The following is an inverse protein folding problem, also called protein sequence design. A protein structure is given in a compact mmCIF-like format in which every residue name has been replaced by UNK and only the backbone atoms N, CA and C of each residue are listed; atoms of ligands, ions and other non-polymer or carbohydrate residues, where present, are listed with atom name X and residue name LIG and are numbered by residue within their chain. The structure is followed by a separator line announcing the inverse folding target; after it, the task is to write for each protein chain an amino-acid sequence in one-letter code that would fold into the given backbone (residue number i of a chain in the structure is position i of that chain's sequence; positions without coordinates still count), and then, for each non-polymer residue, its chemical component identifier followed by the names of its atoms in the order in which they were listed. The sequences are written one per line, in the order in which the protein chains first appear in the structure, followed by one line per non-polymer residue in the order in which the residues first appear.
data_IF_833369006659
#
_entry.id   IF_833369006659
#
_cell.length_a   1.000
_cell.length_b   1.000
_cell.length_c   1.000
_cell.angle_alpha   90.00
_cell.angle_beta   90.00
_cell.angle_gamma   90.00
#
_symmetry.space_group_name_H-M   'P 1'
#
loop_
_entity.id
_entity.type
_entity.pdbx_description
1 polymer ?
#
# COMPACT_ATOMS: atom_id res chain seq x y z
N UNK A 1 -5.48 -36.63 75.06
CA UNK A 1 -4.81 -37.05 74.06
C UNK A 1 -5.62 -37.00 72.70
N UNK A 2 -5.44 -36.61 71.74
CA UNK A 2 -6.00 -36.14 70.48
C UNK A 2 -7.03 -37.53 69.78
N UNK A 3 -8.05 -37.24 69.32
CA UNK A 3 -8.13 -38.22 68.39
C UNK A 3 -9.29 -37.66 67.17
N UNK A 4 -9.00 -37.26 66.25
CA UNK A 4 -9.42 -36.51 64.82
C UNK A 4 -9.97 -37.60 64.25
N UNK A 5 -11.92 -37.29 63.81
CA UNK A 5 -12.65 -37.77 62.74
C UNK A 5 -13.34 -36.74 62.20
N UNK A 6 -12.56 -36.55 60.79
CA UNK A 6 -13.30 -35.50 59.72
C UNK A 6 -14.25 -36.48 59.08
N UNK A 7 -15.37 -36.05 59.20
CA UNK A 7 -16.49 -36.47 58.22
C UNK A 7 -16.69 -35.44 57.07
N UNK A 8 -16.40 -35.99 55.73
CA UNK A 8 -16.58 -34.90 54.04
C UNK A 8 -18.38 -34.76 54.12
N UNK A 9 -18.37 -34.28 53.67
CA UNK A 9 -19.99 -33.55 53.35
C UNK A 9 -19.55 -33.14 51.72
N UNK A 10 -20.22 -34.00 50.59
CA UNK A 10 -19.90 -33.04 49.10
C UNK A 10 -21.05 -32.33 49.25
N UNK A 11 -20.39 -31.32 48.69
CA UNK A 11 -21.65 -30.24 48.26
C UNK A 11 -21.20 -30.18 46.52
N UNK A 12 -22.24 -30.04 45.73
CA UNK A 12 -22.55 -29.94 44.96
C UNK A 12 -22.86 -28.62 44.66
N UNK A 13 -21.61 -28.02 43.71
CA UNK A 13 -21.64 -26.57 42.65
C UNK A 13 -22.29 -27.01 42.04
N UNK A 14 -23.56 -26.19 41.47
CA UNK A 14 -23.80 -26.10 40.13
C UNK A 14 -23.68 -24.65 39.48
N UNK A 15 -22.29 -24.76 38.64
CA UNK A 15 -21.69 -23.48 37.51
C UNK A 15 -22.73 -23.07 36.96
N UNK A 16 -23.02 -21.71 37.37
CA UNK A 16 -23.99 -20.99 36.20
C UNK A 16 -23.02 -20.66 35.13
N UNK A 17 -22.99 -21.27 34.12
CA UNK A 17 -22.31 -20.67 32.86
C UNK A 17 -22.76 -19.51 32.68
N UNK A 18 -22.48 -18.40 32.38
CA UNK A 18 -22.90 -16.71 31.92
C UNK A 18 -22.31 -16.42 30.99
N UNK A 19 -22.85 -16.73 30.12
CA UNK A 19 -22.05 -16.78 28.44
C UNK A 19 -22.21 -15.07 28.00
N UNK A 20 -20.69 -14.57 28.29
CA UNK A 20 -20.67 -12.99 28.00
C UNK A 20 -21.15 -12.89 26.15
N UNK A 21 -21.77 -12.42 26.04
CA UNK A 21 -22.40 -12.12 24.77
C UNK A 21 -21.35 -10.69 24.60
N UNK A 22 -19.97 -10.84 24.00
CA UNK A 22 -19.36 -9.95 23.51
C UNK A 22 -20.04 -9.36 22.70
N UNK A 23 -20.75 -7.72 22.62
CA UNK A 23 -21.45 -7.26 21.32
C UNK A 23 -19.85 -6.56 21.02
N UNK A 24 -20.19 -6.56 19.42
CA UNK A 24 -19.25 -5.71 18.54
C UNK A 24 -18.86 -4.17 19.38
N UNK A 25 -17.58 -4.13 19.31
CA UNK A 25 -17.02 -2.70 19.46
C UNK A 25 -17.78 -1.68 18.57
N UNK A 26 -18.54 -1.10 18.42
CA UNK A 26 -19.05 0.02 18.20
C UNK A 26 -18.08 0.86 17.68
N UNK A 27 -17.40 0.52 16.03
CA UNK A 27 -16.47 1.75 15.31
C UNK A 27 -16.89 3.09 15.84
N UNK A 28 -15.96 3.94 16.44
CA UNK A 28 -16.22 5.19 16.55
C UNK A 28 -16.39 6.14 15.12
N UNK A 29 -17.67 6.83 15.25
CA UNK A 29 -17.89 7.27 13.80
C UNK A 29 -16.59 7.77 13.02
N UNK A 30 -16.09 8.07 12.38
CA UNK A 30 -15.35 8.98 11.23
C UNK A 30 -15.64 10.46 11.16
N UNK A 31 -14.51 11.42 11.78
CA UNK A 31 -14.78 12.71 12.21
C UNK A 31 -15.85 13.41 11.07
N UNK A 32 -16.59 13.80 11.24
CA UNK A 32 -17.50 14.51 9.85
C UNK A 32 -17.46 15.42 8.84
N UNK A 33 -16.00 15.63 8.86
CA UNK A 33 -15.14 15.52 7.60
C UNK A 33 -14.69 14.94 6.30
N UNK A 34 -15.16 13.43 6.70
CA UNK A 34 -14.58 12.46 6.03
C UNK A 34 -15.49 12.12 5.01
N UNK A 35 -16.69 12.82 4.71
CA UNK A 35 -17.69 12.43 3.60
C UNK A 35 -17.85 13.16 2.28
N UNK A 36 -16.59 13.90 2.43
CA UNK A 36 -16.81 14.87 1.37
C UNK A 36 -15.22 15.05 0.72
N UNK A 37 -15.68 15.70 -0.86
CA UNK A 37 -14.63 16.04 -1.90
C UNK A 37 -14.60 17.49 -2.49
N UNK A 38 -14.03 17.77 -2.74
CA UNK A 38 -14.00 19.71 -3.48
C UNK A 38 -13.20 19.30 -4.94
N UNK A 39 -13.95 19.05 -6.09
CA UNK A 39 -12.92 19.35 -7.11
C UNK A 39 -13.36 20.60 -7.48
N UNK A 40 -12.31 20.96 -8.20
CA UNK A 40 -11.44 22.35 -8.43
C UNK A 40 -11.28 22.04 -9.62
N UNK A 41 -11.45 22.99 -11.30
CA UNK A 41 -11.68 22.83 -12.23
C UNK A 41 -11.01 24.05 -13.14
N UNK A 42 -11.15 25.31 -12.15
CA UNK A 42 -10.57 26.46 -12.40
C UNK A 42 -9.37 26.41 -13.49
N UNK A 43 -9.70 27.54 -14.93
CA UNK A 43 -8.53 27.12 -15.55
C UNK A 43 -7.93 28.99 -15.86
N UNK A 44 -6.72 29.11 -16.01
CA UNK A 44 -6.45 30.39 -16.11
C UNK A 44 -5.34 30.22 -17.62
N UNK A 45 -5.10 28.77 -18.49
CA UNK A 45 -4.57 28.55 -19.25
C UNK A 45 -5.64 27.94 -20.36
N UNK A 46 -5.15 27.03 -21.23
CA UNK A 46 -5.38 26.06 -21.78
C UNK A 46 -7.18 25.29 -21.07
N UNK A 47 -8.42 25.20 -21.57
CA UNK A 47 -9.17 24.50 -20.40
C UNK A 47 -9.62 23.13 -21.78
N UNK A 48 -9.42 22.13 -20.83
CA UNK A 48 -9.84 20.56 -21.44
C UNK A 48 -11.59 20.77 -21.67
N UNK A 49 -12.04 20.29 -22.47
CA UNK A 49 -13.03 19.71 -23.12
C UNK A 49 -13.74 18.53 -22.22
N UNK A 50 -12.81 17.85 -21.56
CA UNK A 50 -13.20 16.44 -20.44
C UNK A 50 -13.85 17.00 -18.71
N UNK A 51 -13.54 18.34 -18.72
CA UNK A 51 -13.68 18.98 -17.14
C UNK A 51 -15.30 18.31 -17.06
N UNK A 52 -15.94 18.93 -17.82
CA UNK A 52 -17.81 18.36 -17.33
C UNK A 52 -17.78 16.37 -16.92
N UNK A 53 -17.08 15.93 -18.15
CA UNK A 53 -17.37 14.43 -18.42
C UNK A 53 -16.65 13.97 -16.93
N UNK A 54 -15.27 14.58 -16.34
CA UNK A 54 -14.68 14.39 -15.48
C UNK A 54 -15.10 14.38 -14.03
N UNK A 55 -16.23 15.80 -13.60
CA UNK A 55 -16.69 16.27 -12.57
C UNK A 55 -18.25 15.27 -12.65
N UNK A 56 -18.35 14.79 -13.96
CA UNK A 56 -19.73 13.92 -13.60
C UNK A 56 -19.22 12.28 -13.10
N UNK A 57 -18.47 12.17 -13.40
CA UNK A 57 -17.53 10.77 -13.29
C UNK A 57 -17.15 10.25 -11.91
N UNK A 58 -16.25 11.82 -11.38
CA UNK A 58 -16.21 11.48 -9.95
C UNK A 58 -17.26 11.94 -8.71
N UNK A 59 -18.19 12.69 -9.52
CA UNK A 59 -19.87 12.58 -8.25
C UNK A 59 -19.99 10.61 -8.47
N UNK A 60 -20.22 10.76 -9.75
CA UNK A 60 -21.10 9.10 -9.52
C UNK A 60 -20.03 8.20 -9.00
N UNK A 61 -18.78 8.41 -8.99
CA UNK A 61 -17.80 7.22 -8.20
C UNK A 61 -17.73 7.23 -6.23
N UNK A 62 -18.40 8.74 -6.55
CA UNK A 62 -18.39 9.24 -4.99
C UNK A 62 -19.35 9.01 -4.33
N UNK A 63 -20.43 8.69 -5.33
CA UNK A 63 -21.79 8.59 -4.73
C UNK A 63 -21.88 6.93 -4.21
N UNK A 64 -21.18 6.19 -5.62
CA UNK A 64 -20.57 4.57 -5.26
C UNK A 64 -20.01 4.05 -4.05
N UNK A 65 -19.11 5.05 -3.42
CA UNK A 65 -17.96 4.87 -2.30
C UNK A 65 -18.66 5.39 -1.17
N UNK A 66 -20.07 6.25 -0.84
CA UNK A 66 -20.03 7.00 -0.11
C UNK A 66 -20.10 8.28 0.93
N UNK A 67 -19.23 8.81 -0.51
CA UNK A 67 -19.02 10.14 -0.18
C UNK A 67 -19.63 11.51 -1.22
N UNK A 68 -19.71 12.22 -0.57
CA UNK A 68 -20.17 13.64 -1.36
C UNK A 68 -19.56 14.63 -2.29
N UNK A 69 -19.51 14.33 -3.78
CA UNK A 69 -18.75 15.54 -4.89
C UNK A 69 -19.99 16.54 -4.64
N UNK A 70 -18.39 17.82 -4.28
CA UNK A 70 -19.08 19.05 -5.16
C UNK A 70 -18.01 19.96 -5.76
N UNK A 71 -18.38 20.87 -6.78
CA UNK A 71 -17.64 20.95 -7.79
C UNK A 71 -17.54 22.55 -7.87
N UNK A 72 -16.43 22.85 -8.11
CA UNK A 72 -16.49 24.53 -8.24
C UNK A 72 -15.47 24.88 -9.55
N UNK A 73 -15.75 26.25 -9.81
CA UNK A 73 -14.17 26.82 -10.36
C UNK A 73 -14.17 28.10 -9.77
N UNK A 74 -15.00 28.53 -8.54
CA UNK A 74 -14.50 29.42 -7.85
C UNK A 74 -13.67 29.28 -6.70
N UNK A 75 -12.27 30.13 -6.77
CA UNK A 75 -10.92 30.07 -5.94
C UNK A 75 -11.51 30.09 -4.39
N UNK A 76 -12.51 31.31 -4.15
CA UNK A 76 -12.64 31.92 -2.78
C UNK A 76 -13.30 30.66 -1.83
N UNK A 77 -13.41 29.27 -2.58
CA UNK A 77 -13.84 28.47 -1.78
C UNK A 77 -12.24 27.83 -1.12
N UNK A 78 -11.39 28.30 -1.90
CA UNK A 78 -9.35 28.12 -1.01
C UNK A 78 -9.43 28.49 -0.06
N UNK A 79 -10.35 28.32 1.20
CA UNK A 79 -10.49 29.53 3.01
C UNK A 79 -10.30 28.23 4.04
N UNK A 80 -9.69 28.48 5.03
CA UNK A 80 -10.30 27.67 6.11
C UNK A 80 -11.48 27.21 6.16
N UNK A 81 -12.23 27.73 6.26
CA UNK A 81 -13.59 27.54 6.82
C UNK A 81 -14.37 26.71 6.00
N UNK A 82 -13.95 26.56 4.77
CA UNK A 82 -14.52 25.91 3.31
C UNK A 82 -13.91 24.55 3.42
N UNK A 83 -12.08 24.82 3.55
CA UNK A 83 -11.45 23.58 3.38
C UNK A 83 -11.43 22.66 4.12
N UNK A 84 -11.71 23.13 5.56
CA UNK A 84 -11.91 22.08 6.64
C UNK A 84 -13.26 20.98 6.29
N UNK A 85 -13.43 21.17 5.37
CA UNK A 85 -15.43 20.73 5.10
C UNK A 85 -15.20 18.94 4.35
N UNK A 86 -13.66 19.30 3.94
CA UNK A 86 -13.06 18.15 3.04
C UNK A 86 -12.28 17.18 3.41
N UNK A 87 -12.69 16.04 2.96
CA UNK A 87 -11.33 14.90 3.03
C UNK A 87 -10.22 14.90 1.98
N UNK A 88 -10.48 15.47 0.69
CA UNK A 88 -9.65 16.07 -0.16
C UNK A 88 -10.12 16.58 -1.17
N UNK A 89 -9.35 17.36 -1.78
CA UNK A 89 -9.26 18.51 -2.81
C UNK A 89 -8.88 17.65 -3.75
N UNK A 90 -9.64 17.79 -5.12
CA UNK A 90 -9.06 17.42 -6.60
C UNK A 90 -9.03 18.76 -7.26
N UNK A 91 -7.98 18.74 -8.12
CA UNK A 91 -7.94 19.78 -8.93
C UNK A 91 -8.01 19.05 -10.13
N UNK A 92 -9.12 19.05 -11.06
CA UNK A 92 -9.62 18.30 -12.46
C UNK A 92 -8.78 18.77 -13.71
N UNK A 93 -8.12 18.74 -14.19
CA UNK A 93 -7.61 19.64 -15.22
C UNK A 93 -7.47 21.33 -14.75
N UNK A 94 -6.97 21.80 -14.42
CA UNK A 94 -7.00 23.25 -13.77
C UNK A 94 -5.69 23.25 -14.63
N UNK A 95 -5.17 24.66 -14.73
CA UNK A 95 -3.97 25.01 -15.92
C UNK A 95 -3.60 26.73 -15.26
N UNK A 96 -2.55 26.90 -15.39
CA UNK A 96 -2.03 28.48 -15.16
C UNK A 96 -1.98 28.35 -13.45
N UNK A 97 -2.46 29.86 -13.35
CA UNK A 97 -2.22 30.81 -11.68
C UNK A 97 -3.89 30.69 -11.97
N UNK A 98 -4.19 29.64 -10.65
CA UNK A 98 -5.49 30.09 -10.34
C UNK A 98 -5.86 30.26 -8.83
N UNK A 99 -5.27 30.41 -8.22
CA UNK A 99 -4.86 30.74 -6.65
C UNK A 99 -4.06 32.30 -6.26
N UNK A 100 -4.76 32.87 -5.57
CA UNK A 100 -4.04 34.18 -4.70
C UNK A 100 -2.90 33.63 -4.17
N UNK A 101 -2.09 34.16 -3.29
CA UNK A 101 -1.29 34.14 -1.92
C UNK A 101 -1.79 33.30 -1.12
N UNK A 102 -2.99 34.36 -0.23
CA UNK A 102 -3.94 34.21 0.39
C UNK A 102 -4.86 32.77 0.41
N UNK A 103 -4.91 32.28 -0.93
CA UNK A 103 -5.87 30.79 -1.06
C UNK A 103 -5.02 30.22 -0.92
N UNK A 104 -3.23 29.76 -2.09
CA UNK A 104 -2.30 29.60 -1.39
C UNK A 104 -2.19 28.86 0.29
N UNK A 105 -1.84 30.01 0.42
CA UNK A 105 -1.66 29.73 2.04
C UNK A 105 -2.65 28.86 3.19
N UNK A 106 -3.68 29.06 2.51
CA UNK A 106 -5.08 27.94 3.40
C UNK A 106 -4.86 26.84 2.60
N UNK A 107 -4.84 26.49 1.42
CA UNK A 107 -4.40 25.17 0.80
C UNK A 107 -2.97 24.33 1.54
N UNK A 108 -1.95 25.35 1.61
CA UNK A 108 -0.79 24.80 2.32
C UNK A 108 -1.12 23.87 4.01
N UNK A 109 -1.89 25.09 4.52
CA UNK A 109 -2.38 25.06 5.85
C UNK A 109 -3.04 23.45 5.77
N UNK A 110 -4.43 23.43 4.79
CA UNK A 110 -5.13 22.22 4.75
C UNK A 110 -4.58 21.37 4.59
N UNK A 111 -3.52 20.65 3.65
CA UNK A 111 -2.28 20.06 3.85
C UNK A 111 -1.82 19.42 4.88
N UNK A 112 -1.08 20.65 5.23
CA UNK A 112 -0.48 20.71 6.40
C UNK A 112 -0.97 19.87 7.94
N UNK A 113 -2.62 19.76 7.58
CA UNK A 113 -3.35 19.52 8.57
C UNK A 113 -4.19 17.42 8.50
N UNK A 114 -3.74 17.23 7.42
CA UNK A 114 -3.95 16.01 6.82
C UNK A 114 -4.90 15.84 5.59
N UNK A 115 -4.95 17.28 5.21
CA UNK A 115 -5.84 17.33 3.85
C UNK A 115 -5.60 16.00 2.66
N UNK A 116 -6.42 15.66 1.75
CA UNK A 116 -6.05 14.76 0.76
C UNK A 116 -5.97 15.63 -0.64
N UNK A 117 -5.17 15.55 -1.54
CA UNK A 117 -4.90 16.05 -2.94
C UNK A 117 -4.89 15.08 -3.79
N UNK A 118 -5.72 15.27 -4.89
CA UNK A 118 -5.75 14.46 -6.01
C UNK A 118 -5.71 15.39 -7.24
N UNK A 119 -4.91 15.09 -7.52
CA UNK A 119 -4.15 15.69 -9.41
C UNK A 119 -4.62 15.27 -10.64
N UNK A 120 -5.34 15.51 -11.16
CA UNK A 120 -5.77 14.67 -12.34
C UNK A 120 -5.26 15.53 -13.68
N UNK A 121 -4.49 14.95 -14.04
CA UNK A 121 -4.29 15.34 -15.73
C UNK A 121 -3.20 16.49 -16.10
N UNK A 122 -4.23 17.76 -16.58
CA UNK A 122 -3.77 19.35 -16.28
C UNK A 122 -2.98 19.92 -14.91
N UNK A 123 -3.59 18.88 -14.07
CA UNK A 123 -3.06 19.31 -12.91
C UNK A 123 -1.53 19.53 -12.35
N UNK A 124 -0.94 18.94 -13.49
CA UNK A 124 0.73 19.53 -13.24
C UNK A 124 1.13 20.68 -14.16
N UNK A 125 0.24 21.35 -14.81
CA UNK A 125 0.52 22.44 -15.51
C UNK A 125 -0.04 23.65 -14.77
N UNK A 126 -0.19 23.80 -13.50
CA UNK A 126 -1.19 24.33 -12.40
C UNK A 126 0.36 25.30 -11.36
N UNK A 127 0.27 26.35 -11.19
CA UNK A 127 0.76 27.33 -10.24
C UNK A 127 2.34 26.76 -10.35
N UNK A 128 3.19 26.90 -11.45
CA UNK A 128 4.40 26.79 -11.61
C UNK A 128 5.44 27.63 -10.79
N UNK A 129 4.90 28.96 -10.25
CA UNK A 129 5.77 29.91 -9.38
C UNK A 129 5.47 29.20 -8.13
N UNK A 130 4.84 28.52 -7.17
CA UNK A 130 4.45 28.22 -6.20
C UNK A 130 5.37 27.05 -5.77
N UNK A 131 6.73 26.67 -5.39
CA UNK A 131 6.79 25.52 -4.95
C UNK A 131 6.46 24.73 -4.23
N UNK A 132 5.58 24.88 -3.10
CA UNK A 132 4.87 23.74 -2.08
C UNK A 132 3.76 23.19 -3.22
N UNK A 133 3.50 23.68 -4.70
CA UNK A 133 2.74 22.99 -5.53
C UNK A 133 3.34 22.28 -5.72
N UNK A 134 4.50 22.80 -6.69
CA UNK A 134 5.48 21.85 -7.26
C UNK A 134 5.65 20.64 -6.31
N UNK A 135 5.65 20.55 -5.13
CA UNK A 135 6.28 19.38 -4.24
C UNK A 135 4.63 18.43 -3.79
N UNK A 136 4.06 19.25 -4.44
CA UNK A 136 2.71 18.38 -3.78
C UNK A 136 2.31 17.64 -5.22
N UNK A 137 1.93 18.48 -6.14
CA UNK A 137 1.77 17.55 -7.46
C UNK A 137 3.15 16.31 -7.64
N UNK A 138 4.43 17.02 -7.07
CA UNK A 138 5.56 15.72 -7.75
C UNK A 138 6.09 16.20 -9.12
N UNK A 139 5.66 16.64 -9.72
CA UNK A 139 6.23 17.30 -11.28
C UNK A 139 5.15 18.21 -12.46
N UNK A 140 5.95 19.03 -12.45
CA UNK A 140 5.58 20.21 -12.88
C UNK A 140 5.58 19.63 -15.06
N UNK A 141 4.69 20.08 -15.31
CA UNK A 141 4.41 19.89 -16.69
C UNK A 141 5.46 20.39 -17.91
N UNK A 142 5.67 19.48 -19.16
CA UNK A 142 7.09 20.19 -19.73
C UNK A 142 6.26 20.39 -20.97
N UNK A 143 5.81 19.81 -21.52
CA UNK A 143 5.05 19.46 -22.64
C UNK A 143 4.27 17.84 -23.14
N UNK A 144 3.79 17.74 -24.21
CA UNK A 144 2.89 16.40 -24.91
C UNK A 144 3.10 16.56 -26.27
N UNK A 145 3.02 15.31 -27.21
CA UNK A 145 2.97 14.60 -28.29
C UNK A 145 1.67 14.42 -28.72
N UNK A 146 0.90 14.40 -29.73
CA UNK A 146 -0.35 14.52 -30.32
C UNK A 146 -0.52 13.32 -29.39
N UNK A 147 -1.77 12.77 -29.08
CA UNK A 147 -2.95 12.13 -28.59
C UNK A 147 -2.57 10.70 -29.53
N UNK A 148 -1.82 9.53 -28.65
CA UNK A 148 -2.17 8.55 -29.04
C UNK A 148 -1.90 7.34 -28.22
N UNK A 149 -2.21 6.12 -28.63
CA UNK A 149 -1.91 5.03 -27.62
C UNK A 149 -0.24 4.93 -27.14
N UNK A 150 -0.19 4.58 -26.12
CA UNK A 150 0.67 4.31 -25.70
C UNK A 150 0.57 2.71 -24.41
N UNK A 151 1.41 1.81 -24.30
CA UNK A 151 1.42 0.77 -23.10
C UNK A 151 1.88 1.53 -21.66
N UNK A 152 1.22 1.66 -20.78
CA UNK A 152 1.27 1.92 -19.60
C UNK A 152 1.83 0.90 -18.59
N UNK A 153 2.77 0.72 -18.19
CA UNK A 153 3.17 -0.63 -17.24
C UNK A 153 3.01 0.06 -15.62
N UNK A 154 2.01 -0.98 -15.15
CA UNK A 154 1.36 -0.39 -13.83
C UNK A 154 2.77 -1.35 -12.81
N UNK A 155 3.69 -0.37 -12.55
CA UNK A 155 4.63 -1.03 -11.12
C UNK A 155 4.38 -1.04 -9.62
N UNK A 156 3.31 -0.24 -9.17
CA UNK A 156 2.48 -1.32 -7.92
C UNK A 156 1.52 -1.73 -8.03
N UNK A 157 1.18 -2.47 -8.16
CA UNK A 157 -0.66 -3.08 -8.05
C UNK A 157 -1.09 -2.93 -6.59
N UNK A 158 -0.71 -3.31 -5.78
CA UNK A 158 -1.32 -2.94 -3.98
C UNK A 158 -2.12 -1.55 -3.66
N UNK A 159 -1.97 -0.38 -4.44
CA UNK A 159 -1.85 0.75 -4.79
C UNK A 159 -3.70 0.74 -4.67
N UNK A 160 -4.89 0.92 -3.77
CA UNK A 160 -6.12 1.18 -4.51
C UNK A 160 -6.28 1.27 -6.08
N UNK A 161 -5.44 2.73 -6.48
CA UNK A 161 -5.75 3.34 -7.58
C UNK A 161 -5.36 2.29 -8.84
N UNK A 162 -4.86 0.96 -8.63
CA UNK A 162 -3.64 0.27 -9.44
C UNK A 162 -4.11 -1.23 -9.38
N UNK A 163 -5.14 -1.47 -8.29
CA UNK A 163 -4.71 -2.84 -7.89
C UNK A 163 -6.10 -3.32 -8.27
N UNK A 164 -6.86 -3.01 -9.47
CA UNK A 164 -8.00 -3.77 -10.47
C UNK A 164 -7.29 -3.31 -12.14
N UNK A 165 -6.09 -3.08 -12.14
CA UNK A 165 -5.66 -2.77 -13.20
C UNK A 165 -4.85 -4.07 -13.62
N UNK A 166 -4.93 -4.43 -15.34
CA UNK A 166 -3.69 -5.29 -15.49
C UNK A 166 -2.37 -4.79 -15.74
N UNK A 167 -1.10 -5.60 -15.70
CA UNK A 167 0.28 -5.06 -15.57
C UNK A 167 0.37 -4.49 -16.72
N UNK A 168 -0.36 -4.58 -17.85
CA UNK A 168 -0.33 -3.43 -18.96
C UNK A 168 -1.68 -2.98 -18.96
N UNK A 169 -1.78 -1.39 -18.50
CA UNK A 169 -3.12 -0.93 -19.17
C UNK A 169 -2.70 0.31 -19.83
N UNK A 170 -2.88 -0.65 -21.19
CA UNK A 170 -2.88 -0.06 -22.26
C UNK A 170 -4.03 1.24 -22.93
N UNK A 171 -4.13 2.42 -23.37
CA UNK A 171 -4.85 3.35 -23.29
C UNK A 171 -4.38 4.37 -24.57
N UNK A 172 -5.13 5.25 -25.32
CA UNK A 172 -4.86 6.59 -25.94
C UNK A 172 -4.65 7.43 -24.44
N UNK A 173 -4.50 7.80 -24.98
CA UNK A 173 -4.50 9.85 -23.94
C UNK A 173 -3.29 10.88 -24.79
N UNK A 174 -3.44 12.04 -24.02
CA UNK A 174 -2.69 13.23 -24.41
C UNK A 174 -1.27 12.57 -22.81
N UNK A 175 -0.29 12.10 -23.70
CA UNK A 175 1.14 11.83 -22.84
C UNK A 175 1.58 13.04 -22.35
N UNK A 176 2.13 13.47 -20.90
CA UNK A 176 2.33 14.28 -20.61
C UNK A 176 4.18 13.98 -20.07
N UNK A 177 4.63 14.96 -20.80
CA UNK A 177 6.21 14.99 -20.37
C UNK A 177 6.40 15.76 -19.28
N UNK A 178 7.85 15.84 -18.19
CA UNK A 178 7.56 16.54 -17.45
C UNK A 178 8.90 17.05 -16.62
N UNK A 179 8.71 18.59 -16.27
CA UNK A 179 10.40 19.49 -15.67
C UNK A 179 11.14 18.54 -15.47
N UNK A 180 10.68 17.82 -14.19
CA UNK A 180 11.82 16.37 -13.82
C UNK A 180 10.82 15.15 -13.30
N UNK A 181 11.55 14.04 -13.53
CA UNK A 181 11.31 12.99 -13.31
C UNK A 181 10.90 12.73 -11.49
N UNK A 182 9.80 12.63 -11.03
CA UNK A 182 9.30 12.77 -9.60
C UNK A 182 9.79 11.35 -9.13
N UNK A 183 10.40 10.37 -9.88
CA UNK A 183 10.61 8.80 -8.75
C UNK A 183 11.45 9.04 -7.48
N UNK A 184 12.38 10.24 -7.64
CA UNK A 184 13.04 9.98 -6.44
C UNK A 184 12.11 10.29 -5.03
N UNK A 185 11.46 11.09 -5.44
CA UNK A 185 10.66 11.59 -4.34
C UNK A 185 9.33 11.20 -3.81
N UNK A 186 8.50 10.44 -5.09
CA UNK A 186 7.68 9.82 -4.80
C UNK A 186 7.49 8.30 -4.98
N UNK A 187 6.16 7.38 -5.05
CA UNK A 187 5.96 6.22 -4.91
C UNK A 187 5.23 6.43 -6.48
N UNK A 188 5.87 5.85 -7.23
CA UNK A 188 5.37 5.57 -8.58
C UNK A 188 4.46 3.98 -8.68
N UNK A 189 3.27 4.99 -9.23
CA UNK A 189 2.50 3.51 -9.94
C UNK A 189 2.56 2.76 -11.10
N UNK A 190 2.31 4.22 -12.22
CA UNK A 190 2.44 3.84 -13.14
C UNK A 190 3.47 4.18 -14.25
N UNK A 191 3.65 3.94 -14.91
CA UNK A 191 4.85 4.90 -16.30
C UNK A 191 4.44 4.04 -17.53
N UNK A 192 4.74 4.99 -18.36
CA UNK A 192 4.88 4.98 -19.75
C UNK A 192 5.91 4.26 -20.45
N UNK A 193 6.11 3.23 -21.26
CA UNK A 193 6.99 2.22 -21.69
C UNK A 193 7.55 3.76 -23.08
N UNK A 194 8.13 4.28 -23.06
CA UNK A 194 8.41 5.58 -24.31
C UNK A 194 8.88 4.77 -25.25
N UNK A 195 9.13 3.21 -25.93
CA UNK A 195 9.28 2.35 -26.94
C UNK A 195 7.83 2.06 -27.79
N UNK A 196 6.85 2.41 -26.85
CA UNK A 196 5.91 2.24 -27.37
C UNK A 196 4.93 3.56 -27.97
N UNK A 197 5.22 4.73 -27.88
CA UNK A 197 4.81 5.32 -28.65
C UNK A 197 5.74 6.65 -28.78
N UNK A 198 5.89 7.61 -29.89
CA UNK A 198 6.34 8.71 -29.90
C UNK A 198 6.27 9.96 -29.04
N UNK A 199 7.61 10.80 -28.67
CA UNK A 199 7.42 12.04 -28.33
C UNK A 199 7.80 12.51 -26.89
N UNK A 200 7.91 11.14 -26.56
CA UNK A 200 8.61 10.72 -24.44
C UNK A 200 9.94 11.35 -24.70
N UNK A 201 9.61 12.51 -23.59
CA UNK A 201 11.60 13.27 -23.51
C UNK A 201 12.10 12.58 -21.98
N UNK A 202 11.62 11.75 -21.30
CA UNK A 202 11.80 11.26 -19.97
C UNK A 202 12.95 10.39 -19.88
N UNK A 203 13.40 10.61 -20.95
CA UNK A 203 14.89 9.34 -21.10
C UNK A 203 14.51 7.98 -20.54
N UNK A 204 13.49 7.06 -20.89
CA UNK A 204 13.02 5.59 -20.64
C UNK A 204 12.51 5.70 -19.19
N UNK A 205 12.59 6.38 -18.40
CA UNK A 205 11.81 6.59 -16.93
C UNK A 205 10.86 7.53 -16.95
N UNK A 206 9.39 7.06 -17.42
CA UNK A 206 8.44 7.97 -17.37
C UNK A 206 7.45 7.92 -16.81
N UNK A 207 7.50 7.98 -15.38
CA UNK A 207 6.19 8.03 -14.07
C UNK A 207 4.85 9.13 -14.77
N UNK A 208 4.11 8.42 -15.01
CA UNK A 208 2.45 8.80 -15.20
C UNK A 208 1.61 9.15 -13.75
N UNK A 209 1.64 7.91 -13.31
CA UNK A 209 0.72 7.94 -11.67
C UNK A 209 1.50 7.82 -10.72
N UNK A 210 1.32 8.66 -9.61
CA UNK A 210 2.44 8.32 -8.66
C UNK A 210 1.26 8.77 -7.00
N UNK A 211 2.09 8.25 -6.06
CA UNK A 211 1.43 8.83 -4.72
C UNK A 211 2.79 9.31 -3.96
N UNK A 212 2.20 10.21 -2.91
CA UNK A 212 3.13 10.44 -1.56
C UNK A 212 2.64 11.12 -0.52
N UNK A 213 2.97 10.98 0.75
CA UNK A 213 3.06 11.68 1.86
C UNK A 213 3.43 12.86 1.77
N UNK A 214 2.94 14.39 1.57
CA UNK A 214 3.82 15.31 1.44
C UNK A 214 3.19 16.63 2.43
N UNK A 215 4.25 16.87 3.59
CA UNK A 215 4.29 17.85 4.39
C UNK A 215 2.70 17.49 5.71
N UNK A 216 2.53 16.42 5.43
CA UNK A 216 1.25 15.77 6.84
C UNK A 216 0.26 15.51 5.61
N UNK A 217 0.13 15.94 4.40
CA UNK A 217 -1.10 15.17 3.41
C UNK A 217 -0.99 14.39 2.90
N UNK A 218 -1.94 13.64 2.18
CA UNK A 218 -1.76 12.63 1.07
C UNK A 218 -2.11 13.09 -0.54
N UNK A 219 -0.59 12.85 -1.40
CA UNK A 219 -1.15 13.08 -2.44
C UNK A 219 -0.64 12.60 -3.58
N UNK A 220 -2.34 12.51 -4.58
CA UNK A 220 -2.21 11.35 -5.14
C UNK A 220 -2.66 12.06 -6.96
N UNK A 221 -1.79 11.40 -8.31
CA UNK A 221 -1.66 12.17 -9.33
C UNK A 221 -1.63 11.48 -10.26
N UNK A 222 -2.30 11.32 -11.10
CA UNK A 222 -2.51 10.72 -13.04
C UNK A 222 -2.39 11.86 -13.45
N UNK A 223 -1.68 11.65 -14.50
CA UNK A 223 -1.46 12.48 -16.07
C UNK A 223 -2.34 12.11 -16.72
N UNK A 224 -3.26 10.86 -16.48
CA UNK A 224 -4.49 10.59 -17.83
C UNK A 224 -5.44 11.29 -17.28
N UNK A 225 -6.28 11.46 -18.64
CA UNK A 225 -7.94 12.43 -18.60
C UNK A 225 -7.97 12.91 -19.19
N UNK A 226 -7.12 13.43 -20.20
CA UNK A 226 -7.26 14.44 -21.54
C UNK A 226 -8.86 13.72 -21.94
N UNK A 227 -9.16 12.54 -22.35
CA UNK A 227 -10.38 12.40 -23.38
C UNK A 227 -11.30 12.62 -22.62
N UNK A 228 -12.62 13.06 -22.81
CA UNK A 228 -13.40 13.10 -22.66
C UNK A 228 -14.44 11.36 -22.43
N UNK A 229 -14.09 10.73 -23.82
CA UNK A 229 -14.66 9.45 -23.22
C UNK A 229 -13.70 8.58 -22.36
N UNK A 230 -12.27 9.01 -22.10
CA UNK A 230 -12.10 8.01 -20.64
C UNK A 230 -12.76 7.98 -20.03
N UNK A 231 -13.71 9.02 -19.16
CA UNK A 231 -14.30 9.11 -18.15
C UNK A 231 -15.65 8.04 -17.73
N UNK A 232 -16.10 7.03 -19.06
CA UNK A 232 -16.58 6.35 -18.95
C UNK A 232 -16.06 4.97 -18.94
N UNK A 233 -14.57 5.00 -18.96
CA UNK A 233 -13.89 3.39 -19.31
C UNK A 233 -14.05 3.29 -17.72
N UNK A 234 -14.36 1.34 -17.29
CA UNK A 234 -14.29 0.55 -16.32
C UNK A 234 -12.57 1.27 -15.71
N UNK A 235 -11.57 0.89 -16.36
CA UNK A 235 -10.42 0.58 -15.65
C UNK A 235 -9.95 2.07 -15.54
N UNK A 236 -10.27 3.74 -16.23
CA UNK A 236 -9.88 5.05 -15.31
C UNK A 236 -10.70 4.90 -14.12
N UNK A 237 -12.15 5.02 -14.49
CA UNK A 237 -13.32 4.95 -13.13
C UNK A 237 -12.56 4.33 -11.80
N UNK A 238 -12.19 3.10 -12.11
CA UNK A 238 -11.38 2.46 -10.99
C UNK A 238 -10.11 2.94 -10.12
N UNK A 239 -9.62 3.31 -11.32
CA UNK A 239 -8.34 4.41 -11.31
C UNK A 239 -8.46 5.55 -10.53
N UNK A 240 -8.92 6.32 -10.61
CA UNK A 240 -9.73 7.30 -10.02
C UNK A 240 -10.19 7.37 -8.39
N UNK A 241 -10.90 5.94 -8.44
CA UNK A 241 -12.05 5.82 -7.28
C UNK A 241 -11.04 5.40 -6.54
N UNK A 242 -9.87 4.67 -6.65
CA UNK A 242 -8.68 4.30 -5.74
C UNK A 242 -8.30 5.37 -4.88
N UNK A 243 -7.35 5.86 -6.10
CA UNK A 243 -6.77 7.43 -5.91
C UNK A 243 -7.86 8.17 -5.02
N UNK A 244 -8.67 8.37 -4.95
CA UNK A 244 -9.89 9.02 -4.21
C UNK A 244 -9.72 8.38 -2.78
N UNK A 245 -9.88 7.17 -2.76
CA UNK A 245 -9.98 6.30 -1.59
C UNK A 245 -8.86 6.42 -0.56
N UNK A 246 -7.64 6.33 -1.16
CA UNK A 246 -6.64 6.43 -0.85
C UNK A 246 -5.99 8.09 0.13
N UNK A 247 -6.57 8.91 -0.83
CA UNK A 247 -6.29 10.30 -0.47
C UNK A 247 -7.35 10.91 0.78
N UNK A 248 -8.57 10.31 0.22
CA UNK A 248 -9.40 10.44 1.72
C UNK A 248 -9.30 9.58 2.77
N UNK A 249 -8.54 8.85 2.62
CA UNK A 249 -8.10 7.84 4.00
C UNK A 249 -8.97 6.67 4.34
N UNK A 250 -10.01 6.23 2.90
CA UNK A 250 -10.88 5.20 3.12
C UNK A 250 -10.26 3.62 2.60
N UNK A 251 -8.78 4.03 2.14
CA UNK A 251 -7.96 2.99 1.92
C UNK A 251 -6.66 3.21 2.33
N UNK A 252 -5.63 2.34 2.40
CA UNK A 252 -4.14 1.73 3.06
C UNK A 252 -3.32 1.90 2.09
N UNK A 253 -2.33 2.30 1.51
CA UNK A 253 -0.94 1.99 0.59
C UNK A 253 -0.02 2.72 1.33
N UNK A 254 1.03 1.82 0.70
CA UNK A 254 2.64 2.36 1.08
C UNK A 254 2.70 3.63 0.25
N UNK A 255 2.67 4.57 0.29
CA UNK A 255 2.83 5.87 -0.68
C UNK A 255 4.87 6.35 -0.35
N UNK A 256 5.34 5.46 0.09
CA UNK A 256 7.00 6.22 0.19
C UNK A 256 7.72 5.88 -0.70
N UNK A 257 8.81 6.30 -1.49
CA UNK A 257 9.43 6.93 -2.37
C UNK A 257 10.56 5.16 -2.19
N UNK A 258 10.11 4.80 -3.53
CA UNK A 258 10.42 2.88 -3.35
C UNK A 258 11.86 2.55 -4.19
N UNK A 259 12.98 2.54 -4.06
CA UNK A 259 13.96 2.45 -4.42
C UNK A 259 14.94 1.10 -4.24
N UNK A 260 15.85 0.66 -5.62
CA UNK A 260 16.50 -0.72 -5.16
C UNK A 260 16.25 -1.90 -4.54
N UNK A 261 14.93 -2.20 -4.84
CA UNK A 261 14.31 -3.41 -4.73
C UNK A 261 14.69 -4.17 -5.94
N UNK A 262 14.96 -5.55 -5.92
CA UNK A 262 14.75 -6.56 -7.27
C UNK A 262 13.52 -7.34 -7.20
N UNK A 263 13.33 -7.80 -8.24
CA UNK A 263 11.66 -9.07 -7.92
C UNK A 263 12.73 -10.35 -7.58
N UNK A 264 12.10 -10.95 -6.74
CA UNK A 264 12.12 -12.41 -6.51
C UNK A 264 11.02 -13.67 -7.16
N UNK A 265 9.88 -12.66 -7.40
CA UNK A 265 8.65 -13.45 -8.34
C UNK A 265 8.40 -12.18 -9.20
N UNK A 266 8.46 -12.46 -10.12
CA UNK A 266 7.72 -11.74 -11.26
C UNK A 266 6.45 -11.14 -11.73
N UNK A 267 5.68 -12.44 -11.40
CA UNK A 267 4.09 -12.52 -11.45
C UNK A 267 4.32 -13.58 -12.71
N UNK A 268 5.53 -14.42 -13.55
CA UNK A 268 5.37 -15.32 -14.37
C UNK A 268 6.04 -16.95 -13.93
N UNK A 269 7.23 -16.69 -13.34
CA UNK A 269 7.62 -18.13 -13.03
C UNK A 269 7.81 -18.20 -11.49
N UNK A 270 8.20 -19.50 -11.10
CA UNK A 270 8.63 -19.92 -9.52
C UNK A 270 10.02 -20.13 -9.98
N UNK A 271 11.06 -19.58 -10.87
CA UNK A 271 11.58 -19.93 -11.01
C UNK A 271 12.38 -19.76 -9.03
N UNK A 272 13.58 -20.53 -8.85
CA UNK A 272 14.37 -20.33 -7.65
C UNK A 272 13.24 -20.37 -6.62
N UNK A 273 12.25 -20.94 -6.49
CA UNK A 273 11.41 -20.77 -5.45
C UNK A 273 10.90 -23.03 -5.31
N UNK A 274 11.22 -22.90 -3.69
CA UNK A 274 10.33 -24.12 -3.88
C UNK A 274 9.58 -24.43 -2.83
N UNK A 275 8.46 -25.72 -2.73
CA UNK A 275 7.62 -26.24 -2.58
C UNK A 275 8.02 -26.95 -1.50
N UNK A 276 7.07 -26.78 -0.46
CA UNK A 276 7.37 -27.73 0.90
C UNK A 276 5.94 -28.39 1.55
N UNK A 277 5.75 -29.40 1.65
CA UNK A 277 4.69 -29.78 2.08
C UNK A 277 3.61 -30.06 1.18
N UNK A 278 2.20 -30.36 1.20
CA UNK A 278 1.33 -30.66 0.76
C UNK A 278 0.53 -29.45 0.22
N UNK A 279 0.77 -28.47 0.50
CA UNK A 279 0.60 -27.11 -0.14
C UNK A 279 0.51 -26.74 -1.03
N UNK A 280 -0.19 -25.82 -2.03
CA UNK A 280 0.72 -25.36 -3.27
C UNK A 280 0.31 -23.88 -3.67
N UNK A 281 0.80 -22.99 -4.38
CA UNK A 281 0.58 -21.97 -5.09
C UNK A 281 0.41 -21.96 -6.28
N UNK A 282 -0.49 -21.23 -6.97
CA UNK A 282 -0.83 -21.20 -8.30
C UNK A 282 -1.13 -19.73 -8.73
N UNK A 283 -0.18 -19.75 -9.83
CA UNK A 283 -0.13 -18.75 -10.44
C UNK A 283 -0.87 -18.15 -11.52
N UNK A 284 -2.18 -17.52 -11.00
CA UNK A 284 -2.65 -16.88 -12.31
C UNK A 284 -2.24 -15.89 -13.78
N UNK A 285 -2.94 -15.98 -14.73
CA UNK A 285 -2.55 -14.68 -15.82
C UNK A 285 -2.57 -13.43 -15.38
N UNK A 286 -2.92 -12.70 -14.23
CA UNK A 286 -2.45 -11.57 -13.86
C UNK A 286 -1.18 -11.57 -12.92
N UNK A 287 -0.29 -12.73 -12.98
CA UNK A 287 0.57 -12.97 -11.94
C UNK A 287 0.57 -13.01 -10.77
N UNK A 288 -0.72 -12.99 -9.96
CA UNK A 288 -0.82 -13.87 -8.86
C UNK A 288 -0.54 -14.86 -8.45
N UNK A 289 0.06 -15.13 -7.07
CA UNK A 289 0.36 -16.62 -6.72
C UNK A 289 -1.16 -16.80 -5.72
N UNK A 290 -1.65 -17.67 -5.66
CA UNK A 290 -2.77 -18.09 -4.73
C UNK A 290 -2.79 -19.70 -3.91
N UNK A 291 -2.46 -19.36 -2.71
CA UNK A 291 -2.25 -21.06 -2.13
C UNK A 291 -3.44 -21.26 -1.72
N UNK A 292 -3.37 -23.01 -1.79
CA UNK A 292 -4.61 -23.84 -1.48
C UNK A 292 -3.99 -25.15 -1.08
N UNK A 293 -4.91 -26.16 -0.74
CA UNK A 293 -4.40 -27.38 -0.12
C UNK A 293 -3.55 -27.27 1.54
N UNK A 294 -3.04 -28.51 1.43
CA UNK A 294 -2.66 -28.60 3.46
C UNK A 294 -1.71 -27.48 3.25
N UNK A 295 -1.11 -27.91 4.82
CA UNK A 295 0.06 -27.14 5.22
C UNK A 295 0.99 -27.04 4.31
N UNK A 296 1.62 -26.03 4.03
CA UNK A 296 2.81 -25.37 2.87
C UNK A 296 3.54 -24.44 2.93
N UNK A 297 4.55 -24.46 2.52
CA UNK A 297 5.41 -23.24 2.39
C UNK A 297 6.24 -23.42 0.85
N UNK A 298 5.82 -22.02 0.28
CA UNK A 298 6.59 -21.82 -1.12
C UNK A 298 7.62 -20.82 -0.29
N UNK A 299 9.09 -21.36 -0.62
CA UNK A 299 10.23 -20.69 -0.19
C UNK A 299 11.35 -20.19 -0.85
N UNK A 300 12.08 -19.27 -1.15
CA UNK A 300 13.05 -18.71 -1.99
C UNK A 300 14.36 -19.56 -1.93
N UNK A 301 14.83 -20.77 -2.39
CA UNK A 301 15.94 -21.79 -2.55
C UNK A 301 17.11 -21.68 -2.63
N UNK A 302 16.99 -20.50 -3.88
CA UNK A 302 17.99 -19.97 -4.58
C UNK A 302 19.34 -19.46 -4.21
N UNK A 303 19.02 -18.91 -2.72
CA UNK A 303 19.62 -18.48 -1.81
C UNK A 303 19.14 -18.04 -0.57
N UNK A 304 19.74 -17.89 0.32
CA UNK A 304 19.74 -17.11 2.22
C UNK A 304 20.12 -15.58 1.65
N UNK A 305 19.36 -15.00 2.77
CA UNK A 305 19.62 -13.38 3.09
C UNK A 305 20.06 -13.03 4.22
N UNK A 306 20.93 -11.74 4.45
CA UNK A 306 21.25 -11.34 6.04
C UNK A 306 20.69 -10.29 6.33
N UNK A 307 21.29 -8.81 5.49
CA UNK A 307 19.97 -7.48 6.29
C UNK A 307 19.52 -7.34 5.06
N UNK A 308 18.37 -7.29 4.97
CA UNK A 308 17.51 -7.05 4.09
C UNK A 308 15.76 -6.44 4.26
N UNK A 309 15.18 -5.87 3.37
CA UNK A 309 14.29 -5.23 3.07
C UNK A 309 12.69 -6.00 1.97
N UNK A 310 12.10 -6.89 2.66
CA UNK A 310 11.60 -7.82 1.92
C UNK A 310 10.10 -6.99 1.61
N UNK A 311 9.67 -6.80 1.05
CA UNK A 311 8.15 -6.01 0.31
C UNK A 311 7.62 -7.63 -0.44
N UNK A 312 6.77 -7.17 -0.38
CA UNK A 312 5.12 -8.57 -0.91
C UNK A 312 3.85 -7.53 -0.53
N UNK A 313 3.04 -8.13 -1.62
CA UNK A 313 1.54 -7.87 -1.56
C UNK A 313 0.78 -9.00 -1.49
N UNK A 314 0.18 -9.08 0.23
CA UNK A 314 -0.76 -10.04 0.20
C UNK A 314 -2.65 -9.69 0.40
N UNK A 315 -3.21 -10.66 0.09
CA UNK A 315 -5.04 -10.86 -0.11
C UNK A 315 -5.71 -11.76 0.40
N UNK A 316 -6.11 -11.65 1.52
CA UNK A 316 -6.96 -12.63 2.06
C UNK A 316 -8.48 -12.33 1.52
N UNK A 317 -8.95 -13.41 1.89
CA UNK A 317 -10.68 -13.27 1.24
C UNK A 317 -11.66 -13.16 2.52
N UNK A 318 -11.61 -13.68 3.37
CA UNK A 318 -12.33 -13.53 4.74
C UNK A 318 -11.15 -13.61 5.96
N UNK A 319 -11.56 -14.74 6.51
CA UNK A 319 -10.81 -14.79 7.87
C UNK A 319 -9.59 -15.99 7.51
N UNK A 320 -9.38 -16.35 6.20
CA UNK A 320 -8.08 -16.83 6.20
C UNK A 320 -7.05 -17.00 6.53
N UNK A 321 -6.33 -18.08 7.26
CA UNK A 321 -5.14 -17.84 7.37
C UNK A 321 -3.58 -18.12 6.95
N UNK A 322 -2.80 -17.30 6.98
CA UNK A 322 -1.60 -17.44 6.29
C UNK A 322 -0.17 -16.76 6.99
N UNK A 323 0.99 -16.61 6.82
CA UNK A 323 2.04 -16.21 6.63
C UNK A 323 3.77 -15.77 6.36
N UNK A 324 4.06 -14.85 6.43
CA UNK A 324 5.44 -14.40 5.93
C UNK A 324 6.63 -15.26 6.73
N UNK A 325 7.64 -15.97 6.50
CA UNK A 325 8.57 -16.62 6.96
C UNK A 325 9.74 -16.06 6.53
N UNK A 326 10.48 -15.77 7.92
CA UNK A 326 12.20 -15.13 7.67
C UNK A 326 12.42 -16.30 8.57
N UNK A 327 14.29 -16.16 8.43
CA UNK A 327 15.58 -16.58 9.20
C UNK A 327 14.92 -18.30 9.15
N UNK A 328 15.46 -19.42 8.44
CA UNK A 328 14.61 -20.15 8.34
C UNK A 328 15.83 -21.16 7.80
N UNK A 329 16.17 -22.45 7.91
CA UNK A 329 17.29 -22.72 6.86
C UNK A 329 16.44 -23.83 5.74
N UNK A 330 17.20 -24.49 4.89
CA UNK A 330 16.80 -24.89 3.73
C UNK A 330 15.99 -26.06 4.13
N UNK A 331 14.51 -26.77 4.10
CA UNK A 331 13.89 -27.60 4.24
C UNK A 331 12.91 -27.74 3.00
N UNK A 332 12.59 -29.61 3.68
CA UNK A 332 11.16 -30.01 2.53
C UNK A 332 10.04 -30.41 3.54
N UNK A 333 10.20 -30.30 4.92
CA UNK A 333 9.53 -30.22 5.65
C UNK A 333 8.76 -28.91 5.88
N UNK A 334 7.50 -28.27 5.60
CA UNK A 334 7.16 -27.13 5.91
C UNK A 334 7.12 -26.57 7.03
N UNK A 335 7.02 -27.69 8.31
CA UNK A 335 7.04 -27.26 9.88
C UNK A 335 8.46 -27.11 10.18
N UNK A 336 9.45 -27.00 9.30
CA UNK A 336 10.84 -26.25 9.71
C UNK A 336 11.10 -25.11 10.06
N UNK A 337 10.19 -24.43 9.05
CA UNK A 337 10.27 -22.60 8.91
C UNK A 337 9.07 -22.25 10.29
N UNK A 338 8.45 -23.12 10.43
CA UNK A 338 7.78 -22.80 11.92
C UNK A 338 8.85 -23.04 12.77
N UNK A 339 9.34 -23.93 13.03
CA UNK A 339 10.42 -24.38 14.05
C UNK A 339 11.64 -23.60 14.38
N UNK A 340 11.76 -23.43 13.36
CA UNK A 340 13.31 -22.54 13.46
C UNK A 340 13.50 -21.31 12.84
N UNK A 341 12.16 -20.50 11.95
CA UNK A 341 12.39 -19.15 11.73
C UNK A 341 11.21 -18.54 12.54
N UNK A 342 11.20 -16.83 12.23
CA UNK A 342 10.00 -16.45 12.19
C UNK A 342 8.44 -16.03 11.24
N UNK A 343 7.64 -16.30 11.81
CA UNK A 343 6.38 -15.80 10.80
C UNK A 343 5.72 -14.72 11.43
N UNK A 344 5.56 -13.72 10.31
CA UNK A 344 4.81 -12.80 10.23
C UNK A 344 3.41 -12.93 9.85
N UNK A 345 2.63 -12.83 10.73
CA UNK A 345 1.36 -13.45 10.57
C UNK A 345 0.58 -12.59 9.63
N UNK A 346 -0.68 -13.49 9.07
CA UNK A 346 -1.95 -12.63 8.14
C UNK A 346 -3.06 -13.46 8.85
N UNK A 347 -3.27 -12.92 9.72
CA UNK A 347 -4.90 -13.24 10.23
C UNK A 347 -5.55 -12.51 11.16
N UNK A 348 -6.44 -11.69 10.75
CA UNK A 348 -7.65 -10.66 11.59
C UNK A 348 -8.07 -11.05 12.62
N UNK A 349 -8.41 -12.35 12.76
CA UNK A 349 -9.36 -12.57 14.21
C UNK A 349 -8.71 -13.60 15.16
N UNK A 350 -7.62 -14.26 15.14
CA UNK A 350 -6.77 -14.35 16.00
C UNK A 350 -6.10 -13.71 17.28
N UNK A 351 -5.81 -14.05 18.15
CA UNK A 351 -5.64 -13.52 19.18
C UNK A 351 -4.00 -12.49 19.38
N UNK A 352 -4.08 -11.25 20.25
CA UNK A 352 -3.32 -10.07 19.84
C UNK A 352 -1.71 -10.46 19.24
N UNK A 353 -1.01 -11.97 20.09
CA UNK A 353 0.18 -11.98 19.59
C UNK A 353 0.33 -13.11 18.62
N UNK A 354 -0.66 -13.41 17.79
CA UNK A 354 -0.84 -14.44 16.79
C UNK A 354 -2.05 -13.83 15.55
N UNK A 355 -2.26 -12.45 15.68
CA UNK A 355 -3.49 -11.92 14.45
C UNK A 355 -1.95 -10.71 13.65
N UNK A 356 -2.28 -10.81 12.39
CA UNK A 356 -1.82 -9.71 11.32
C UNK A 356 -1.13 -8.99 11.66
N UNK A 357 0.85 -9.68 11.43
CA UNK A 357 1.88 -8.67 11.49
C UNK A 357 2.36 -8.69 12.92
N UNK A 358 1.69 -9.65 13.75
CA UNK A 358 2.34 -10.08 15.22
C UNK A 358 3.76 -11.18 14.54
N UNK A 359 4.84 -11.31 15.06
CA UNK A 359 5.88 -12.04 15.53
C UNK A 359 5.20 -13.46 15.51
N UNK A 360 4.90 -13.91 15.25
CA UNK A 360 3.64 -15.26 15.64
C UNK A 360 4.48 -16.09 17.30
N UNK A 361 3.45 -15.99 17.92
CA UNK A 361 3.98 -16.26 19.18
C UNK A 361 4.62 -15.12 20.05
N UNK A 362 6.29 -14.45 19.37
CA UNK A 362 6.98 -13.84 19.90
C UNK A 362 6.82 -12.62 20.34
N UNK A 363 5.75 -11.73 19.70
CA UNK A 363 5.72 -10.07 19.34
C UNK A 363 4.27 -10.21 18.61
N UNK A 364 3.30 -9.60 19.65
CA UNK A 364 2.06 -8.87 19.36
C UNK A 364 2.32 -7.72 18.30
N UNK A 365 1.88 -7.21 17.94
CA UNK A 365 2.08 -6.02 16.86
C UNK A 365 1.09 -5.27 17.45
N UNK A 366 1.85 -3.99 17.09
CA UNK A 366 0.87 -2.57 17.78
C UNK A 366 -0.72 -2.40 16.89
N UNK A 367 -1.52 -2.78 17.89
CA UNK A 367 -3.03 -3.00 17.30
C UNK A 367 -3.49 -1.97 16.66
N UNK A 368 -2.89 -0.75 17.63
CA UNK A 368 -3.95 0.90 17.22
C UNK A 368 -3.37 1.25 15.76
N UNK A 369 -2.07 1.00 15.57
CA UNK A 369 -1.37 0.94 14.57
C UNK A 369 -1.82 -0.24 13.24
N UNK A 370 -1.86 -0.84 13.82
CA UNK A 370 -2.37 -2.26 12.60
C UNK A 370 -4.17 -1.94 12.32
N UNK A 371 -4.68 -2.30 13.03
CA UNK A 371 -6.06 -1.52 12.64
C UNK A 371 -6.59 -0.71 11.33
N UNK A 372 -5.67 0.80 11.87
CA UNK A 372 -5.40 1.86 11.10
C UNK A 372 -4.77 1.54 9.76
N UNK A 373 -4.01 0.58 9.74
CA UNK A 373 -3.28 0.56 8.10
C UNK A 373 -3.33 -0.83 7.56
N UNK A 374 -4.41 -1.30 8.08
CA UNK A 374 -5.07 -2.96 7.41
C UNK A 374 -6.17 -2.59 6.43
N UNK A 375 -5.99 -2.75 5.48
CA UNK A 375 -7.18 -2.85 4.43
C UNK A 375 -8.09 -4.35 4.59
N UNK A 376 -9.24 -4.06 4.86
CA UNK A 376 -10.29 -5.19 4.77
C UNK A 376 -9.94 -6.81 3.87
N UNK A 377 -10.45 -7.78 4.41
CA UNK A 377 -10.44 -9.13 3.49
C UNK A 377 -10.72 -8.38 1.77
N UNK A 378 -10.58 -9.08 1.25
CA UNK A 378 -10.65 -8.78 -0.40
C UNK A 378 -9.99 -7.61 -1.15
N UNK A 379 -9.26 -6.85 0.23
CA UNK A 379 -8.26 -5.45 -0.61
C UNK A 379 -6.54 -6.03 -0.33
N UNK A 380 -5.62 -5.45 -0.71
CA UNK A 380 -4.41 -5.65 -0.92
C UNK A 380 -4.27 -5.21 0.07
N UNK A 381 -3.05 -5.88 0.49
CA UNK A 381 -2.27 -5.10 2.02
C UNK A 381 -0.67 -5.56 1.83
N UNK A 382 0.18 -4.67 1.70
CA UNK A 382 1.91 -4.57 1.44
C UNK A 382 2.30 -4.60 3.03
N UNK A 383 3.39 -6.30 3.15
CA UNK A 383 4.04 -5.64 4.03
C UNK A 383 5.22 -5.48 3.82
N UNK A 384 6.09 -5.16 4.18
CA UNK A 384 7.85 -4.28 4.60
C UNK A 384 8.24 -4.89 5.43
N UNK A 385 8.76 -6.18 5.57
CA UNK A 385 9.42 -7.08 6.59
C UNK A 385 11.33 -6.35 6.23
N UNK A 386 11.42 -5.86 7.63
CA UNK A 386 13.22 -5.12 7.52
C UNK A 386 13.75 -6.03 8.88
N UNK A 387 14.89 -6.88 7.99
CA UNK A 387 15.82 -7.43 8.88
C UNK A 387 17.37 -6.83 8.77
N UNK A 388 17.90 -6.76 9.88
CA UNK A 388 19.13 -6.49 10.12
C UNK A 388 20.03 -7.06 11.73
N UNK A 389 20.63 -7.72 11.39
CA UNK A 389 21.00 -9.06 12.68
C UNK A 389 20.09 -9.66 12.67
N UNK A 390 19.48 -9.18 14.46
CA UNK A 390 18.62 -10.30 15.06
C UNK A 390 17.39 -8.82 14.77
N UNK A 391 17.41 -7.87 14.45
CA UNK A 391 16.43 -7.29 14.60
C UNK A 391 15.55 -7.37 13.32
N UNK A 392 13.75 -7.63 13.49
CA UNK A 392 12.52 -8.04 12.68
C UNK A 392 11.52 -6.57 12.99
N UNK A 393 11.54 -5.96 11.73
CA UNK A 393 10.74 -4.75 11.68
C UNK A 393 9.79 -4.95 10.50
N UNK A 394 8.30 -4.67 11.00
CA UNK A 394 7.16 -4.80 10.25
C UNK A 394 6.39 -3.69 10.27
N UNK A 395 6.47 -3.73 8.54
CA UNK A 395 5.51 -1.96 8.29
C UNK A 395 4.25 -3.04 7.54
N UNK A 396 3.44 -2.53 7.79
CA UNK A 396 2.00 -3.00 7.00
C UNK A 396 1.06 -1.53 6.42
N UNK A 397 0.92 -1.18 5.14
CA UNK A 397 1.11 -0.29 4.16
C UNK A 397 1.49 0.90 4.34
N UNK A 398 2.86 0.82 4.68
CA UNK A 398 3.63 1.73 5.05
C UNK A 398 3.86 2.64 6.62
N UNK A 399 2.78 1.54 7.76
CA UNK A 399 3.06 2.29 9.02
C UNK A 399 3.93 0.97 9.46
N UNK A 400 4.88 1.69 10.77
CA UNK A 400 5.27 0.29 11.26
C UNK A 400 4.92 0.25 12.13
N UNK A 401 4.42 -1.34 12.40
CA UNK A 401 3.21 -1.78 13.33
C UNK A 401 3.99 -3.29 14.39
N UNK A 402 4.96 -3.09 13.98
CA UNK A 402 5.79 -4.10 14.76
C UNK A 402 7.49 -4.30 14.76
N UNK A 403 8.18 -4.56 16.05
CA UNK A 403 9.70 -4.03 15.74
C UNK A 403 10.41 -5.44 17.21
N UNK A 404 10.59 -6.09 16.80
CA UNK A 404 10.95 -7.29 17.44
C UNK A 404 12.32 -7.72 17.36
N UNK A 405 13.04 -8.04 18.61
CA UNK A 405 14.59 -8.55 18.50
C UNK A 405 14.56 -9.90 19.01
N UNK A 406 15.43 -10.89 18.08
CA UNK A 406 15.35 -12.25 18.51
C UNK A 406 16.37 -12.36 20.08
N UNK A 407 16.23 -12.88 20.54
CA UNK A 407 16.81 -13.49 21.93
C UNK A 407 17.13 -14.99 22.19
N UNK A 408 16.38 -16.19 21.59
CA UNK A 408 16.62 -16.87 21.00
C UNK A 408 17.74 -17.61 20.38
N UNK A 409 18.66 -18.48 21.42
CA UNK A 409 19.88 -18.74 20.58
C UNK A 409 19.66 -19.96 20.04
N UNK A 410 18.43 -20.47 19.66
CA UNK A 410 18.30 -21.64 18.34
C UNK A 410 17.66 -21.49 17.28
N UNK A 411 17.58 -20.25 17.48
CA UNK A 411 16.94 -19.38 15.70
C UNK A 411 17.66 -17.99 15.35
N UNK A 412 17.92 -17.36 14.47
CA UNK A 412 18.27 -16.40 13.83
C UNK A 412 18.11 -16.28 12.96
N UNK A 413 18.19 -14.62 12.52
CA UNK A 413 17.73 -13.98 11.68
C UNK A 413 19.07 -13.49 10.65
N UNK A 414 20.24 -13.59 11.24
CA UNK A 414 21.36 -12.58 10.79
C UNK A 414 21.80 -14.14 8.80
N UNK A 415 21.00 -15.18 8.54
CA UNK A 415 21.10 -16.08 7.88
C UNK A 415 20.21 -16.62 7.53
N UNK A 416 19.24 -16.83 6.75
CA UNK A 416 18.11 -17.95 6.51
C UNK A 416 17.33 -17.37 5.28
N UNK A 417 16.41 -18.36 4.85
CA UNK A 417 15.37 -17.74 3.76
C UNK A 417 14.72 -17.35 3.71
N UNK A 418 13.41 -16.55 2.84
CA UNK A 418 12.46 -16.49 3.01
C UNK A 418 11.18 -17.13 2.26
N UNK A 419 10.07 -17.03 3.06
CA UNK A 419 9.06 -18.21 2.30
C UNK A 419 7.22 -17.61 2.52
N UNK A 420 6.46 -17.91 2.19
CA UNK A 420 4.73 -17.38 2.16
C UNK A 420 4.53 -18.81 1.99
N UNK A 421 3.28 -19.12 3.38
CA UNK A 421 2.93 -20.25 3.68
C UNK A 421 1.17 -20.36 3.16
N UNK A 422 0.97 -21.58 2.78
CA UNK A 422 -0.41 -21.77 2.87
C UNK A 422 -0.62 -22.62 4.01
N UNK A 423 -1.51 -22.21 4.99
CA UNK A 423 -2.26 -22.41 6.44
C UNK A 423 -2.84 -23.94 6.38
N UNK A 424 -3.88 -23.98 5.57
CA UNK A 424 -4.84 -24.90 5.77
C UNK A 424 -5.92 -25.08 4.57
N UNK A 425 -6.52 -26.61 4.13
CA UNK A 425 -6.95 -26.54 2.82
C UNK A 425 -7.97 -25.55 2.98
N UNK A 426 -8.53 -24.86 3.76
CA UNK A 426 -9.88 -24.36 3.58
C UNK A 426 -9.64 -22.67 3.83
N UNK A 427 -7.92 -22.48 3.56
CA UNK A 427 -7.09 -20.74 3.74
C UNK A 427 -7.03 -20.96 2.65
N UNK A 428 -7.55 -19.69 2.05
CA UNK A 428 -7.08 -18.96 0.52
C UNK A 428 -6.40 -17.71 0.69
N UNK A 429 -4.93 -17.04 0.40
CA UNK A 429 -4.48 -16.33 0.50
C UNK A 429 -3.56 -15.72 -0.92
N UNK A 430 -3.53 -14.90 -1.02
CA UNK A 430 -2.78 -14.27 -2.68
C UNK A 430 -1.75 -13.47 -2.11
N UNK A 431 -0.52 -13.58 -3.35
CA UNK A 431 0.46 -12.93 -2.90
C UNK A 431 1.02 -12.46 -4.68
N UNK A 432 1.34 -11.77 -4.23
CA UNK A 432 2.21 -10.99 -5.85
C UNK A 432 3.33 -10.16 -5.00
N UNK A 433 4.17 -9.67 -6.31
CA UNK A 433 4.97 -8.41 -6.24
C UNK A 433 6.05 -8.43 -5.03
N UNK A 434 6.61 -9.93 -5.09
CA UNK A 434 7.80 -10.20 -4.15
C UNK A 434 9.06 -9.99 -4.09
N UNK A 435 9.69 -8.65 -3.65
CA UNK A 435 10.92 -8.47 -3.59
C UNK A 435 11.51 -7.70 -2.42
N UNK A 436 13.11 -7.78 -3.52
CA UNK A 436 13.86 -7.73 -1.83
C UNK A 436 15.20 -6.90 -2.12
N UNK A 437 15.23 -5.76 -1.84
CA UNK A 437 16.26 -5.01 -1.44
C UNK A 437 17.53 -5.27 0.19
N UNK A 438 18.76 -5.86 -0.46
CA UNK A 438 19.89 -6.33 0.29
C UNK A 438 20.06 -4.79 0.84
N UNK A 439 20.90 -4.95 2.30
CA UNK A 439 20.84 -3.56 3.50
C UNK A 439 22.04 -3.62 3.04
N UNK A 440 23.11 -3.05 3.20
CA UNK A 440 24.75 -2.32 3.88
C UNK A 440 24.97 -3.12 5.43
N UNK A 441 25.42 -4.31 5.21
CA UNK A 441 26.17 -4.78 7.01
C UNK A 441 27.16 -3.82 7.05
N UNK A 442 26.30 -3.01 8.39
CA UNK A 442 27.44 -1.97 9.18
C UNK A 442 28.04 -3.16 10.25
N UNK A 443 28.92 -3.77 9.26
CA UNK A 443 30.12 -4.46 10.00
C UNK A 443 30.70 -3.13 10.19
N UNK A 444 31.83 -3.07 11.76
CA UNK A 444 32.25 -2.56 11.93
C UNK A 444 34.09 -3.02 11.24
N UNK A 445 34.77 -1.89 11.11
CA UNK A 445 36.06 -2.26 10.20
C UNK A 445 36.58 -3.03 11.22
N UNK A 446 36.97 -4.49 10.74
CA UNK A 446 38.38 -5.02 11.84
C UNK A 446 39.63 -4.59 12.32
N UNK A 447 39.93 -3.82 13.27
CA UNK A 447 41.31 -3.52 13.21
C UNK A 447 42.35 -4.37 12.87
N UNK A 448 43.19 -3.61 11.40
CA UNK A 448 43.67 -4.52 11.02
C UNK A 448 45.42 -4.87 11.70
N UNK A 449 45.43 -5.97 12.12
CA UNK A 449 46.56 -6.35 12.79
C UNK A 449 47.79 -5.94 11.88
N UNK A 450 48.59 -4.95 12.58
CA UNK A 450 49.64 -4.06 12.41
C UNK A 450 50.52 -5.27 12.77
N UNK A 451 51.50 -6.26 12.15
CA UNK A 451 52.52 -7.31 12.45
C UNK A 451 53.62 -6.15 12.60
N UNK A 452 54.12 -5.99 13.99
CA UNK A 452 55.43 -5.55 13.78
C UNK A 452 56.63 -6.80 13.53
#
# INVERSE_FOLDING_TARGET
MRSTGLTVTAVVGTALLLGSVSTPAASRPAPQHADRVLVFSRTAAFRHDSIPDGITALKELGASAGFRVDATEDAAAFNPANLRRYAAVVFLSTTGDVLTDRQQTAFESYIRHGGGYVGIHAAADTEYDWAFYGGLVGAYFQGHPAIQPARTVVEDRAHPATSTLGMDWNRTDEWYNYRSNPRSSVHVLASLDESSYTGGTMNGDHPIAWCHNYEGGRSFYTGVGHLSSAYTEPALRQHLLGGLRWATGRAQADCRPENGYRPLFDGTSQEGWKQAGPGTFTVSDDGTLTSSGGMGLLWYAARSFGAYSLKLDWKAHGDDNSGVFVGFPPSDDPWSAVDKGYEIQIDTTDAPDRTTGAVYGFRSADLRKRDRALNPPGEWNTYEIRVEGERLRVRLNGVQINDFTNTDPTRSLRDGHVGIQNHGADDQVSFRDIRIRELPTNAPASPGVTGD
#
